data_IF_535587909744
#
_entry.id   IF_535587909744
#
_cell.length_a   1.000
_cell.length_b   1.000
_cell.length_c   1.000
_cell.angle_alpha   90.00
_cell.angle_beta   90.00
_cell.angle_gamma   90.00
#
_symmetry.space_group_name_H-M   'P 1'
#
loop_
_entity.id
_entity.type
_entity.pdbx_description
1 polymer ?
#
# COMPACT_ATOMS: atom_id res chain seq x y z
N UNK A 1 3.99 28.89 26.53
CA UNK A 1 3.16 29.79 25.79
C UNK A 1 2.39 30.88 25.75
N UNK A 2 2.99 31.90 25.31
CA UNK A 2 2.66 33.25 25.68
C UNK A 2 1.17 33.50 25.18
N UNK A 3 0.41 34.19 26.44
CA UNK A 3 -0.64 34.54 26.53
C UNK A 3 -0.98 35.77 25.05
N UNK A 4 0.25 36.28 24.97
CA UNK A 4 -0.07 37.25 23.73
C UNK A 4 -0.27 36.91 22.49
N UNK A 5 0.44 36.00 22.52
CA UNK A 5 0.60 35.46 21.03
C UNK A 5 -0.42 34.51 20.92
N UNK A 6 -1.31 33.59 21.35
CA UNK A 6 -2.52 32.97 21.90
C UNK A 6 -3.54 33.87 21.45
N UNK A 7 -3.77 34.95 22.29
CA UNK A 7 -4.43 36.33 21.37
C UNK A 7 -4.33 36.64 19.99
N UNK A 8 -3.16 37.13 19.81
CA UNK A 8 -3.06 37.21 18.48
C UNK A 8 -3.41 36.44 17.06
N UNK A 9 -3.25 34.98 17.59
CA UNK A 9 -2.85 34.08 16.97
C UNK A 9 -4.92 34.02 17.05
N UNK A 10 -5.62 34.30 17.69
CA UNK A 10 -7.33 34.07 18.15
C UNK A 10 -8.19 35.31 16.83
N UNK A 11 -7.27 36.42 17.09
CA UNK A 11 -7.79 37.41 16.28
C UNK A 11 -7.53 37.69 15.07
N UNK A 12 -6.86 36.90 14.44
CA UNK A 12 -6.39 36.87 13.21
C UNK A 12 -6.80 36.09 12.05
N UNK A 13 -7.15 34.52 12.91
CA UNK A 13 -8.07 33.46 12.35
C UNK A 13 -9.47 33.91 11.55
N UNK A 14 -10.27 34.86 12.45
CA UNK A 14 -11.23 35.31 11.74
C UNK A 14 -11.17 36.18 10.35
N UNK A 15 -10.28 36.88 10.51
CA UNK A 15 -9.74 37.67 8.69
C UNK A 15 -9.93 36.74 7.70
N UNK A 16 -9.13 35.50 8.09
CA UNK A 16 -9.00 34.69 7.13
C UNK A 16 -10.07 34.15 6.03
N UNK A 17 -11.19 34.79 6.19
CA UNK A 17 -12.85 34.81 5.60
C UNK A 17 -12.84 32.92 5.35
N UNK A 18 -12.42 32.12 6.52
CA UNK A 18 -12.47 30.42 6.22
C UNK A 18 -14.07 30.15 6.15
N UNK A 19 -14.36 29.69 5.26
CA UNK A 19 -15.86 29.59 4.70
C UNK A 19 -15.90 28.28 5.55
N UNK A 20 -17.15 28.64 6.75
CA UNK A 20 -17.94 27.91 7.75
C UNK A 20 -19.13 26.58 6.78
N UNK A 21 -19.39 26.81 5.38
CA UNK A 21 -20.14 25.72 4.83
C UNK A 21 -19.71 24.75 5.24
N UNK A 22 -20.55 23.90 6.17
CA UNK A 22 -20.50 22.13 5.86
C UNK A 22 -20.89 21.43 4.49
N UNK A 23 -19.60 21.19 3.90
CA UNK A 23 -19.25 20.48 2.47
C UNK A 23 -19.59 19.00 3.17
N UNK A 24 -20.53 18.82 2.48
CA UNK A 24 -20.66 17.04 2.66
C UNK A 24 -19.52 16.27 2.14
N UNK A 25 -19.06 15.91 2.97
CA UNK A 25 -17.85 14.81 2.57
C UNK A 25 -18.43 13.59 2.29
N UNK A 26 -18.83 13.28 1.03
CA UNK A 26 -18.79 11.93 0.40
C UNK A 26 -17.99 10.77 1.13
N UNK A 27 -18.21 10.06 1.79
CA UNK A 27 -17.28 8.90 2.11
C UNK A 27 -17.29 7.69 1.10
N UNK A 28 -16.31 7.30 0.65
CA UNK A 28 -16.20 6.12 -0.18
C UNK A 28 -16.88 4.62 1.32
N UNK A 29 -17.77 3.96 0.52
CA UNK A 29 -18.12 2.95 1.18
C UNK A 29 -17.60 1.55 0.49
N UNK A 30 -17.67 0.43 1.56
CA UNK A 30 -17.19 -0.56 1.31
C UNK A 30 -17.64 -1.08 -0.03
N UNK A 31 -18.78 -0.69 -0.44
CA UNK A 31 -19.78 -1.14 -1.43
C UNK A 31 -19.36 0.03 -2.85
N UNK A 32 -18.59 1.06 -2.79
CA UNK A 32 -18.33 1.56 -3.29
C UNK A 32 -16.54 0.64 -4.28
N UNK A 33 -15.90 0.68 -3.27
CA UNK A 33 -14.84 0.31 -3.11
C UNK A 33 -14.75 -0.99 -3.98
N UNK A 34 -15.71 -2.13 -3.55
CA UNK A 34 -16.34 -3.56 -4.36
C UNK A 34 -16.37 -2.71 -5.86
N UNK A 35 -17.61 -1.96 -6.54
CA UNK A 35 -17.61 -1.86 -7.74
C UNK A 35 -16.50 -1.32 -8.25
N UNK A 36 -15.59 -0.12 -7.84
CA UNK A 36 -14.41 0.38 -8.40
C UNK A 36 -13.53 -0.81 -8.63
N UNK A 37 -13.58 -1.68 -7.78
CA UNK A 37 -12.39 -2.70 -8.23
C UNK A 37 -12.93 -3.93 -9.24
N UNK A 38 -14.57 -4.10 -9.28
CA UNK A 38 -15.20 -4.40 -9.82
C UNK A 38 -15.31 -3.76 -11.25
N UNK A 39 -15.40 -2.91 -11.66
CA UNK A 39 -14.91 -1.96 -12.89
C UNK A 39 -13.34 -2.06 -13.17
N UNK A 40 -12.86 -2.10 -12.35
CA UNK A 40 -11.14 -2.26 -13.00
C UNK A 40 -10.67 -3.45 -13.57
N UNK A 41 -11.39 -4.65 -13.21
CA UNK A 41 -11.10 -5.85 -13.30
C UNK A 41 -11.67 -6.44 -14.54
N UNK A 42 -13.21 -5.98 -14.60
CA UNK A 42 -14.05 -6.78 -15.44
C UNK A 42 -14.81 -5.36 -16.35
N UNK A 43 -15.13 -4.63 -16.34
CA UNK A 43 -15.62 -3.58 -16.76
C UNK A 43 -15.05 -2.40 -17.97
N UNK A 44 -13.79 -2.40 -17.70
CA UNK A 44 -12.50 -1.63 -17.44
C UNK A 44 -12.68 -2.19 -19.40
N UNK A 45 -13.17 -1.46 -20.19
CA UNK A 45 -12.97 -0.92 -21.77
C UNK A 45 -11.52 -0.63 -22.72
N UNK A 46 -10.42 -0.01 -21.87
CA UNK A 46 -9.48 0.54 -22.08
C UNK A 46 -8.41 -0.31 -21.35
N UNK A 47 -7.71 -0.93 -21.84
CA UNK A 47 -6.53 -1.80 -21.01
C UNK A 47 -5.34 -1.49 -20.60
N UNK A 48 -5.88 -0.92 -19.42
CA UNK A 48 -4.81 -0.50 -18.41
C UNK A 48 -3.71 -1.57 -18.38
N UNK A 49 -2.14 -1.19 -18.09
CA UNK A 49 -1.63 -2.38 -18.22
C UNK A 49 -1.51 -3.08 -16.69
N UNK A 50 -1.32 -4.37 -16.98
CA UNK A 50 -1.99 -5.37 -16.22
C UNK A 50 -1.14 -4.99 -14.34
N UNK A 51 -0.14 -4.17 -14.56
CA UNK A 51 0.79 -4.18 -13.28
C UNK A 51 -0.09 -2.69 -12.65
N UNK A 52 -0.25 -1.76 -13.54
CA UNK A 52 -1.16 -0.50 -13.12
C UNK A 52 -2.37 -1.24 -12.18
N UNK A 53 -3.13 -2.01 -12.89
CA UNK A 53 -4.42 -2.46 -12.16
C UNK A 53 -4.02 -3.05 -11.09
N UNK A 54 -3.20 -3.81 -10.97
CA UNK A 54 -1.92 -4.15 -9.61
C UNK A 54 -2.19 -3.67 -8.04
N UNK A 55 -1.59 -2.73 -8.75
CA UNK A 55 -0.94 -1.41 -8.10
C UNK A 55 -2.10 -0.74 -7.98
N UNK A 56 -2.72 0.12 -8.49
CA UNK A 56 -4.27 0.96 -8.07
C UNK A 56 -4.91 0.01 -7.41
N UNK A 57 -5.26 -1.41 -7.28
CA UNK A 57 -5.90 -2.12 -5.86
C UNK A 57 -5.46 -2.18 -5.17
N UNK A 58 -3.98 -2.66 -5.12
CA UNK A 58 -3.72 -2.24 -3.95
C UNK A 58 -3.61 -1.26 -3.05
N UNK A 59 -3.32 -0.24 -3.11
CA UNK A 59 -3.66 1.76 -2.79
C UNK A 59 -5.23 1.30 -2.48
N UNK A 60 -5.78 1.41 -3.09
CA UNK A 60 -7.29 1.37 -2.77
C UNK A 60 -7.85 0.54 -1.82
N UNK A 61 -7.01 -0.50 -1.51
CA UNK A 61 -7.23 -1.77 -0.79
C UNK A 61 -6.78 -1.50 0.63
N UNK A 62 -5.41 -1.06 0.73
CA UNK A 62 -4.26 -0.64 1.45
C UNK A 62 -5.32 0.50 2.36
N UNK A 63 -5.14 1.71 1.97
CA UNK A 63 -6.00 3.28 2.35
C UNK A 63 -7.48 3.04 2.26
N UNK A 64 -8.20 2.10 1.88
CA UNK A 64 -9.60 1.65 3.19
C UNK A 64 -9.64 0.64 3.80
N UNK A 65 -8.77 -0.32 4.03
CA UNK A 65 -8.62 -1.59 5.00
C UNK A 65 -7.64 -0.38 6.42
N UNK A 66 -6.75 0.44 6.17
CA UNK A 66 -5.80 0.77 6.92
C UNK A 66 -6.72 2.55 7.97
N UNK A 67 -7.34 3.10 6.95
CA UNK A 67 -7.48 4.47 6.88
C UNK A 67 -6.72 5.43 6.85
N UNK A 68 -5.89 5.13 6.01
CA UNK A 68 -4.38 5.94 5.85
C UNK A 68 -4.70 6.75 4.51
N UNK A 69 -4.15 8.02 4.64
CA UNK A 69 -4.14 8.71 3.31
C UNK A 69 -3.46 8.09 2.12
N UNK A 70 -3.85 8.30 1.12
CA UNK A 70 -2.39 7.80 -0.15
C UNK A 70 -1.10 7.90 0.30
N UNK A 71 -0.81 9.18 0.35
CA UNK A 71 0.33 10.05 0.41
C UNK A 71 0.88 9.29 1.58
N UNK A 72 0.59 8.71 2.36
CA UNK A 72 1.45 7.29 3.77
C UNK A 72 2.29 6.00 2.52
N UNK A 73 1.41 5.75 1.25
CA UNK A 73 1.80 4.51 0.63
C UNK A 73 2.44 4.84 -0.35
N UNK A 74 1.79 6.27 -0.97
CA UNK A 74 2.70 6.57 -2.93
C UNK A 74 3.11 8.16 -2.44
N UNK A 75 3.53 8.42 -3.42
CA UNK A 75 4.47 9.70 -3.21
C UNK A 75 2.96 10.82 -3.19
N UNK A 76 3.10 11.62 -2.34
CA UNK A 76 2.11 12.33 -1.97
C UNK A 76 2.18 13.88 -3.32
N UNK A 77 1.06 14.50 -3.93
CA UNK A 77 1.53 15.61 -3.45
C UNK A 77 2.10 16.95 -3.09
N UNK A 78 1.90 16.93 -1.92
CA UNK A 78 2.73 17.79 -0.99
C UNK A 78 4.11 17.49 -0.37
N UNK A 79 4.48 16.47 -1.57
CA UNK A 79 6.07 15.75 -1.21
C UNK A 79 6.27 15.38 -2.88
N UNK A 80 6.05 15.82 -3.63
CA UNK A 80 6.62 15.72 -5.41
C UNK A 80 8.00 15.69 -5.33
N UNK A 81 8.31 14.91 -5.91
CA UNK A 81 10.04 14.88 -6.06
C UNK A 81 10.55 13.94 -5.18
N UNK A 82 10.02 13.86 -3.49
CA UNK A 82 10.71 13.40 -2.86
C UNK A 82 10.62 11.56 -2.83
N UNK A 83 10.38 11.44 -3.95
CA UNK A 83 10.53 9.68 -3.80
C UNK A 83 9.33 9.03 -2.07
N UNK A 84 9.39 9.66 -1.62
CA UNK A 84 8.89 9.40 0.02
C UNK A 84 7.43 8.19 -0.08
N UNK A 85 7.71 6.92 -0.59
CA UNK A 85 6.61 5.95 -0.38
C UNK A 85 6.71 4.83 0.43
N UNK A 86 5.78 4.09 0.72
CA UNK A 86 6.34 2.76 1.12
C UNK A 86 6.79 1.87 0.20
N UNK A 87 7.87 1.27 1.21
CA UNK A 87 8.96 0.65 0.38
C UNK A 87 8.95 -0.94 0.72
N UNK A 88 9.99 -1.70 -0.02
CA UNK A 88 9.52 -3.21 -0.02
C UNK A 88 10.38 -3.78 1.88
N UNK A 89 10.94 -2.86 2.49
CA UNK A 89 11.17 -2.84 3.93
C UNK A 89 10.18 -2.79 4.81
N UNK A 90 9.51 -2.28 4.24
CA UNK A 90 8.22 -1.92 5.17
C UNK A 90 7.28 -2.70 5.12
N UNK A 91 7.26 -3.98 4.62
CA UNK A 91 6.29 -5.09 4.24
C UNK A 91 7.49 -6.48 4.72
N UNK A 92 6.82 -7.31 5.67
CA UNK A 92 7.33 -8.56 5.86
C UNK A 92 6.22 -9.56 5.36
N UNK A 93 6.49 -10.72 4.52
CA UNK A 93 5.91 -11.56 4.04
C UNK A 93 5.92 -13.01 4.80
N UNK A 94 5.30 -13.71 5.50
CA UNK A 94 5.23 -14.91 6.13
C UNK A 94 4.56 -16.03 5.62
N UNK A 95 5.23 -17.32 5.99
CA UNK A 95 4.21 -18.26 5.93
C UNK A 95 4.30 -18.70 7.12
N UNK A 96 2.47 -18.97 7.36
CA UNK A 96 2.23 -19.03 9.32
C UNK A 96 1.23 -20.31 9.30
N UNK A 97 1.65 -21.28 9.86
CA UNK A 97 0.85 -22.74 10.70
C UNK A 97 0.03 -22.06 11.08
N UNK A 98 -1.22 -22.98 10.68
CA UNK A 98 -2.35 -22.92 11.55
C UNK A 98 -2.65 -23.36 13.44
N UNK A 99 -2.87 -22.86 13.85
CA UNK A 99 -2.83 -23.05 15.19
C UNK A 99 -3.83 -24.24 15.24
N UNK A 100 -5.25 -23.79 14.79
CA UNK A 100 -5.95 -25.00 14.74
C UNK A 100 -5.48 -26.34 13.83
N UNK A 101 -5.24 -26.02 12.97
CA UNK A 101 -4.72 -27.50 11.74
C UNK A 101 -2.85 -27.36 11.54
N UNK A 102 -2.65 -27.75 12.64
CA UNK A 102 -0.93 -27.96 11.86
C UNK A 102 -0.55 -28.41 10.92
N UNK A 103 -1.40 -28.98 9.98
CA UNK A 103 -1.37 -29.51 8.40
C UNK A 103 -1.54 -27.94 7.41
N UNK A 104 -2.01 -27.42 7.66
CA UNK A 104 -2.56 -25.92 7.51
C UNK A 104 -1.70 -25.07 7.65
N UNK A 105 -1.69 -23.81 6.30
CA UNK A 105 -0.59 -22.70 6.61
C UNK A 105 -1.27 -21.56 5.88
N UNK A 106 -1.03 -20.21 6.18
CA UNK A 106 -1.48 -19.40 5.54
C UNK A 106 -0.51 -18.50 5.26
N UNK A 107 -0.52 -17.23 3.99
CA UNK A 107 0.57 -16.22 3.96
C UNK A 107 -0.36 -14.99 5.33
N UNK A 108 0.46 -13.96 5.65
CA UNK A 108 0.46 -13.00 6.32
C UNK A 108 1.19 -12.07 5.36
N UNK A 109 0.56 -10.44 5.36
CA UNK A 109 1.49 -9.42 5.53
C UNK A 109 1.38 -8.56 6.05
N UNK A 110 2.66 -7.89 6.86
CA UNK A 110 3.25 -7.32 7.75
C UNK A 110 2.96 -6.05 7.01
N UNK A 111 2.34 -4.57 7.46
CA UNK A 111 2.54 -3.72 6.56
C UNK A 111 3.08 -2.89 7.74
N UNK A 112 4.12 -2.28 7.67
CA UNK A 112 4.49 -0.94 8.30
C UNK A 112 4.36 -0.02 7.87
N UNK A 113 3.66 1.46 8.33
CA UNK A 113 3.34 2.76 7.58
C UNK A 113 4.37 3.63 8.15
N UNK A 114 5.02 3.88 7.93
CA UNK A 114 6.08 4.81 8.36
C UNK A 114 6.18 7.01 7.70
N UNK A 115 5.66 6.71 6.65
CA UNK A 115 4.91 8.06 6.33
C UNK A 115 3.36 8.60 6.72
N UNK A 116 3.01 8.93 8.03
CA UNK A 116 1.97 9.15 8.48
C UNK A 116 2.10 10.27 9.09
N UNK A 117 1.14 11.46 8.80
CA UNK A 117 1.84 12.70 9.82
C UNK A 117 1.79 12.59 11.23
N UNK A 118 1.75 13.25 11.82
CA UNK A 118 2.44 13.69 13.09
C UNK A 118 3.28 12.53 14.34
N UNK A 119 4.21 12.08 13.36
CA UNK A 119 5.67 11.11 14.17
C UNK A 119 5.97 11.91 14.77
N UNK A 120 5.91 13.47 15.00
CA UNK A 120 7.27 14.50 16.16
C UNK A 120 6.39 14.80 17.46
N UNK A 121 5.65 13.94 17.89
CA UNK A 121 4.95 14.03 19.49
C UNK A 121 5.31 12.29 19.54
N UNK A 122 5.47 11.44 19.46
CA UNK A 122 6.00 9.72 20.30
C UNK A 122 5.16 8.35 19.53
N UNK A 123 5.36 9.32 18.16
CA UNK A 123 4.74 7.78 16.71
C UNK A 123 5.12 6.83 16.83
N UNK A 124 4.91 6.00 17.52
CA UNK A 124 4.75 4.19 17.02
C UNK A 124 4.59 4.18 15.71
N UNK A 125 5.49 3.09 14.80
CA UNK A 125 4.72 2.95 13.06
C UNK A 125 3.91 1.96 14.00
N UNK A 126 2.48 2.48 12.45
CA UNK A 126 1.09 1.70 12.36
C UNK A 126 1.53 1.00 11.87
N UNK A 127 1.66 -0.71 12.23
CA UNK A 127 1.40 -1.54 11.62
C UNK A 127 0.14 -2.32 11.64
N UNK A 128 0.23 -3.05 10.51
CA UNK A 128 -0.98 -3.97 9.93
C UNK A 128 -0.71 -4.97 9.60
N UNK A 129 -1.46 -6.27 9.70
CA UNK A 129 -1.53 -7.27 9.47
C UNK A 129 -2.57 -8.13 8.66
N UNK A 130 -2.04 -8.80 7.47
CA UNK A 130 -2.88 -8.83 6.54
C UNK A 130 -3.06 -10.42 5.90
N UNK A 131 -4.05 -11.27 6.26
CA UNK A 131 -4.14 -11.94 5.81
C UNK A 131 -5.09 -12.78 4.60
N UNK A 132 -4.44 -13.91 3.96
CA UNK A 132 -4.79 -14.11 2.65
C UNK A 132 -6.39 -14.50 3.00
N UNK A 133 -6.99 -13.89 1.72
CA UNK A 133 -8.39 -14.65 1.69
C UNK A 133 -8.78 -14.83 0.19
N UNK A 134 -10.02 -15.42 0.61
CA UNK A 134 -10.29 -16.41 -0.74
C UNK A 134 -10.61 -15.62 -2.04
N UNK A 135 -10.98 -14.48 -1.80
CA UNK A 135 -11.51 -13.52 -3.45
C UNK A 135 -10.19 -12.71 -3.51
N UNK A 136 -9.43 -13.24 -4.56
CA UNK A 136 -8.10 -12.64 -4.96
C UNK A 136 -8.10 -10.72 -5.16
N UNK A 137 -9.30 -10.96 -5.76
CA UNK A 137 -9.85 -9.19 -5.95
C UNK A 137 -9.72 -8.43 -4.66
N UNK A 138 -9.55 -9.04 -3.79
CA UNK A 138 -10.12 -8.14 -2.62
C UNK A 138 -8.77 -8.44 -1.32
N UNK A 139 -7.78 -9.34 -1.65
CA UNK A 139 -7.07 -9.76 -0.48
C UNK A 139 -5.73 -8.88 -1.24
N UNK A 140 -5.18 -8.33 -0.12
CA UNK A 140 -4.17 -7.25 -0.27
C UNK A 140 -2.61 -8.35 -0.03
N UNK A 141 -2.92 -9.62 0.85
CA UNK A 141 -2.26 -10.61 0.40
C UNK A 141 -1.83 -10.65 -1.22
N UNK A 142 -2.62 -11.07 -1.52
CA UNK A 142 -2.81 -12.09 -3.34
C UNK A 142 -2.12 -10.62 -4.11
N UNK A 143 -2.28 -9.26 -3.96
CA UNK A 143 -1.71 -8.05 -4.76
C UNK A 143 -0.10 -7.92 -4.47
N UNK A 144 -0.15 -7.86 -3.05
CA UNK A 144 1.26 -8.13 -2.41
C UNK A 144 2.64 -9.19 -2.80
N UNK A 145 1.76 -10.04 -3.41
CA UNK A 145 2.34 -11.33 -3.97
C UNK A 145 2.61 -11.18 -5.01
N UNK A 146 1.58 -10.44 -5.80
CA UNK A 146 2.10 -10.36 -7.10
C UNK A 146 3.02 -9.48 -7.88
N UNK A 147 3.06 -8.57 -7.12
CA UNK A 147 3.97 -7.19 -6.95
C UNK A 147 5.49 -7.25 -7.00
N UNK A 148 5.56 -8.52 -5.76
CA UNK A 148 6.61 -9.32 -5.46
C UNK A 148 7.30 -9.95 -6.55
N UNK A 149 6.60 -11.15 -7.39
CA UNK A 149 7.22 -11.47 -8.47
C UNK A 149 6.97 -10.91 -9.86
N UNK A 150 5.82 -10.01 -10.21
CA UNK A 150 6.18 -9.41 -11.23
C UNK A 150 7.06 -8.44 -11.21
N UNK A 151 8.04 -8.39 -10.03
CA UNK A 151 9.03 -7.38 -9.99
C UNK A 151 10.40 -8.11 -9.53
N UNK A 152 10.54 -9.63 -9.75
CA UNK A 152 11.41 -10.19 -9.25
C UNK A 152 12.42 -10.38 -7.78
N UNK A 153 11.27 -9.54 -6.67
CA UNK A 153 11.73 -8.86 -5.61
C UNK A 153 11.84 -9.90 -4.71
N UNK A 154 11.74 -11.04 -4.42
CA UNK A 154 11.24 -12.50 -3.86
C UNK A 154 13.38 -12.84 -3.55
N UNK A 155 13.79 -13.28 -2.82
CA UNK A 155 15.29 -13.64 -2.61
C UNK A 155 15.60 -15.21 -3.05
N UNK A 156 14.55 -16.35 -2.44
CA UNK A 156 14.53 -17.01 -2.73
C UNK A 156 13.61 -17.26 -4.43
N UNK A 157 14.84 -17.80 -5.74
CA UNK A 157 13.76 -17.77 -6.87
C UNK A 157 12.48 -18.32 -7.39
N UNK A 158 11.49 -17.83 -6.51
CA UNK A 158 10.55 -18.29 -7.16
C UNK A 158 10.00 -18.14 -8.60
N UNK A 159 9.60 -19.41 -9.04
CA UNK A 159 9.26 -18.80 -10.14
C UNK A 159 7.65 -18.82 -10.68
N UNK A 160 6.89 -18.85 -9.46
CA UNK A 160 5.62 -18.81 -9.09
C UNK A 160 4.89 -18.41 -7.87
N UNK A 161 3.39 -17.94 -7.83
CA UNK A 161 3.02 -17.89 -6.62
C UNK A 161 2.95 -19.05 -5.74
N UNK A 162 2.72 -20.18 -6.59
CA UNK A 162 2.34 -21.69 -5.88
C UNK A 162 3.90 -22.05 -5.27
N UNK A 163 4.65 -21.77 -5.96
CA UNK A 163 6.35 -21.85 -5.35
C UNK A 163 6.27 -21.70 -3.63
N UNK A 164 5.32 -20.48 -3.15
CA UNK A 164 5.60 -19.82 -1.90
C UNK A 164 4.08 -20.28 -1.14
N UNK A 165 2.65 -20.99 -1.81
CA UNK A 165 2.28 -21.91 -1.50
C UNK A 165 2.41 -23.41 -0.86
N UNK A 166 3.69 -24.08 -1.58
CA UNK A 166 4.25 -24.75 -1.82
C UNK A 166 5.35 -25.20 -0.60
N UNK A 167 5.92 -23.87 0.06
CA UNK A 167 6.72 -23.53 0.91
C UNK A 167 6.58 -24.98 2.53
N UNK A 168 6.89 -25.94 2.40
CA UNK A 168 6.40 -26.68 3.97
C UNK A 168 7.35 -26.14 4.96
N UNK A 169 6.56 -25.67 5.56
CA UNK A 169 7.31 -24.84 7.57
C UNK A 169 7.94 -25.97 8.29
N UNK A 170 9.26 -26.28 8.48
CA UNK A 170 9.39 -27.04 9.32
C UNK A 170 9.38 -27.47 10.39
N UNK A 171 9.17 -28.35 10.92
CA UNK A 171 8.25 -29.28 12.05
C UNK A 171 8.61 -28.29 13.53
N UNK A 172 9.65 -28.04 13.85
CA UNK A 172 10.01 -27.24 14.61
C UNK A 172 10.26 -25.63 14.57
N UNK A 173 9.08 -25.38 13.68
CA UNK A 173 8.93 -24.35 13.59
C UNK A 173 7.54 -23.98 13.01
N UNK A 174 6.66 -22.06 13.64
CA UNK A 174 5.04 -22.31 12.99
C UNK A 174 5.24 -21.16 11.90
N UNK A 175 6.67 -20.46 11.54
CA UNK A 175 6.37 -19.61 10.56
C UNK A 175 7.44 -19.59 9.98
N UNK A 176 7.80 -19.36 8.49
CA UNK A 176 8.50 -19.13 7.73
C UNK A 176 8.48 -17.51 7.28
N UNK A 177 9.73 -16.81 7.20
CA UNK A 177 9.94 -15.45 6.51
C UNK A 177 10.56 -15.80 5.00
N UNK A 178 9.55 -15.16 4.21
CA UNK A 178 9.92 -14.90 2.63
C UNK A 178 10.20 -13.29 2.97
N UNK A 179 11.68 -13.56 2.37
CA UNK A 179 12.71 -12.67 2.09
C UNK A 179 12.50 -11.90 0.76
N UNK A 180 12.41 -10.85 0.76
CA UNK A 180 12.93 -9.80 -0.47
C UNK A 180 14.53 -9.53 -1.07
N UNK A 181 14.79 -9.18 -1.75
CA UNK A 181 16.05 -9.06 -2.14
C UNK A 181 16.12 -7.43 -1.46
N UNK A 182 17.60 -7.57 -1.03
CA UNK A 182 18.30 -6.41 -0.35
C UNK A 182 18.64 -5.59 -1.02
N UNK A 183 18.87 -5.54 -2.53
CA UNK A 183 18.94 -4.08 -2.87
C UNK A 183 17.55 -3.51 -3.56
N UNK A 184 16.05 -4.33 -3.40
CA UNK A 184 14.90 -3.75 -3.49
C UNK A 184 14.30 -3.08 -1.90
N UNK A 185 14.73 -3.32 -0.54
CA UNK A 185 14.35 -2.72 0.04
C UNK A 185 14.03 -1.54 0.36
N UNK A 186 14.93 -0.50 -0.41
CA UNK A 186 14.75 1.19 0.08
C UNK A 186 13.56 1.52 -1.29
N UNK A 187 13.58 0.29 -2.14
CA UNK A 187 12.59 1.12 -3.17
C UNK A 187 11.15 0.95 -3.26
N UNK A 188 10.59 1.62 -3.79
CA UNK A 188 9.34 2.02 -3.62
C UNK A 188 8.75 0.79 -3.95
N UNK A 189 7.65 0.18 -2.96
CA UNK A 189 6.57 -1.13 -3.17
C UNK A 189 5.91 -0.64 -4.38
N UNK A 190 4.77 0.65 -4.47
CA UNK A 190 4.49 0.85 -5.48
C UNK A 190 5.24 1.77 -6.42
N UNK A 191 5.52 1.63 -7.73
CA UNK A 191 6.30 2.48 -8.25
C UNK A 191 5.41 2.92 -10.13
N UNK A 192 6.32 3.75 -10.18
CA UNK A 192 5.75 4.36 -11.54
C UNK A 192 6.00 4.25 -12.80
N UNK A 193 5.08 4.33 -14.01
CA UNK A 193 5.45 3.83 -15.26
C UNK A 193 5.81 4.92 -16.45
N UNK A 194 6.39 4.83 -16.82
CA UNK A 194 6.68 5.41 -18.26
C UNK A 194 6.26 4.87 -19.64
N UNK A 195 5.28 5.37 -20.32
CA UNK A 195 5.12 4.44 -21.87
C UNK A 195 6.28 5.06 -22.73
N UNK A 196 6.97 3.69 -23.22
CA UNK A 196 7.81 3.83 -24.09
C UNK A 196 6.75 3.36 -25.82
N UNK A 197 7.81 3.78 -26.81
CA UNK A 197 7.53 2.88 -28.31
C UNK A 197 7.09 1.65 -28.50
N UNK A 198 7.96 0.92 -27.22
CA UNK A 198 7.71 -0.25 -27.26
C UNK A 198 7.28 -0.96 -26.14
N UNK A 199 6.21 -0.31 -25.53
CA UNK A 199 5.17 -0.18 -24.31
C UNK A 199 5.40 0.31 -23.08
N UNK A 200 5.48 -0.37 -22.08
CA UNK A 200 5.25 0.27 -20.64
C UNK A 200 6.63 -0.15 -19.97
N UNK A 201 6.99 0.15 -19.73
CA UNK A 201 8.12 0.48 -18.73
C UNK A 201 8.35 0.53 -17.14
N UNK A 202 8.08 0.00 -16.52
CA UNK A 202 8.53 0.08 -15.02
C UNK A 202 9.57 0.70 -14.74
N UNK A 203 9.19 1.87 -13.52
CA UNK A 203 10.38 2.84 -13.37
C UNK A 203 10.69 2.11 -11.70
N UNK A 204 11.21 1.30 -11.59
CA UNK A 204 11.75 0.77 -10.22
C UNK A 204 11.92 1.40 -8.73
N UNK A 205 12.77 2.60 -9.32
CA UNK A 205 13.54 3.57 -8.61
C UNK A 205 12.56 4.79 -8.57
N UNK A 206 11.73 4.87 -8.63
CA UNK A 206 10.39 6.26 -8.68
C UNK A 206 9.14 5.64 -8.25
N UNK A 207 8.32 6.10 -7.12
CA UNK A 207 7.50 5.80 -6.34
C UNK A 207 6.02 6.26 -7.24
N UNK A 208 4.87 5.47 -7.38
CA UNK A 208 3.71 5.86 -8.01
C UNK A 208 3.26 7.23 -7.46
N UNK A 209 3.09 8.11 -8.76
CA UNK A 209 2.92 9.92 -8.01
C UNK A 209 1.10 9.40 -7.76
N UNK A 210 1.25 10.52 -6.72
CA UNK A 210 -0.23 10.88 -6.83
C UNK A 210 -0.77 11.87 -7.75
N UNK A 211 -1.40 11.90 -9.10
CA UNK A 211 -1.35 12.89 -9.87
C UNK A 211 -2.49 13.56 -9.61
N UNK A 212 -2.68 15.14 -9.36
CA UNK A 212 -3.81 16.02 -9.09
C UNK A 212 -4.69 16.03 -10.92
N UNK A 213 -5.87 15.79 -10.42
CA UNK A 213 -6.43 15.52 -11.49
C UNK A 213 -6.70 17.01 -11.52
N UNK A 214 -5.71 18.31 -12.75
CA UNK A 214 -6.08 19.37 -12.80
C UNK A 214 -7.02 19.86 -13.90
#
# INVERSE_FOLDING_TARGET
MDADVLTDVCNWIPSLMLGNSEKEKHAMYVQDLYTILHALWVDDTKPLHGFIRVQISLLLLLSGATATRPGAIVESASAKGSNKALSFKNIELLKVRSVVDPNQSTIVANVNLENVKNKEKDGKPKKFTFRLKGTPAFCIVSYILSIGIGQGALRDEFASVQDIFDLSIPADRDVLRIKWEKELLNKPFLCDLRSTSEGVRILKEKAFPIREIS
#
